data_IF_572362522640
#
_entry.id   IF_572362522640
#
_cell.length_a   1.000
_cell.length_b   1.000
_cell.length_c   1.000
_cell.angle_alpha   90.00
_cell.angle_beta   90.00
_cell.angle_gamma   90.00
#
_symmetry.space_group_name_H-M   'P 1'
#
loop_
_entity.id
_entity.type
_entity.pdbx_description
1 polymer ?
#
# COMPACT_ATOMS: atom_id res chain seq x y z
N UNK A 1 -19.61 16.84 -34.29
CA UNK A 1 -20.72 16.55 -33.82
C UNK A 1 -20.80 15.45 -32.13
N UNK A 2 -19.69 14.45 -31.86
CA UNK A 2 -19.53 13.85 -31.06
C UNK A 2 -19.21 14.45 -29.69
N UNK A 3 -18.18 15.38 -29.78
CA UNK A 3 -18.03 16.06 -28.64
C UNK A 3 -19.25 16.78 -27.53
N UNK A 4 -19.73 17.37 -28.23
CA UNK A 4 -20.79 18.46 -27.79
C UNK A 4 -22.40 17.67 -27.23
N UNK A 5 -22.55 16.09 -28.08
CA UNK A 5 -23.65 15.14 -27.57
C UNK A 5 -22.82 14.58 -26.44
N UNK A 6 -21.33 14.28 -26.12
CA UNK A 6 -20.58 14.18 -25.32
C UNK A 6 -20.68 15.02 -23.93
N UNK A 7 -20.38 15.96 -24.04
CA UNK A 7 -20.69 17.58 -22.87
C UNK A 7 -21.99 16.98 -22.52
N UNK A 8 -23.20 17.29 -23.28
CA UNK A 8 -24.02 17.59 -22.13
C UNK A 8 -24.79 16.59 -21.79
N UNK A 9 -24.56 15.37 -22.07
CA UNK A 9 -24.57 14.07 -21.11
C UNK A 9 -23.76 14.28 -19.74
N UNK A 10 -22.39 14.32 -19.77
CA UNK A 10 -21.25 14.09 -19.24
C UNK A 10 -21.73 15.48 -18.32
N UNK A 11 -22.47 16.62 -18.43
CA UNK A 11 -22.77 17.58 -17.77
C UNK A 11 -24.10 16.89 -17.02
N UNK A 12 -24.89 16.52 -17.58
CA UNK A 12 -25.82 15.86 -17.05
C UNK A 12 -25.93 14.94 -15.42
N UNK A 13 -24.98 13.99 -15.82
CA UNK A 13 -24.56 12.91 -15.22
C UNK A 13 -23.93 13.69 -14.27
N UNK A 14 -22.89 14.81 -13.99
CA UNK A 14 -22.12 15.10 -13.44
C UNK A 14 -23.28 15.71 -12.57
N UNK A 15 -24.40 16.67 -13.01
CA UNK A 15 -25.01 17.13 -11.99
C UNK A 15 -25.50 16.31 -11.37
N UNK A 16 -25.74 15.45 -11.82
CA UNK A 16 -26.81 14.12 -10.58
C UNK A 16 -25.84 14.32 -9.49
N UNK A 17 -24.98 13.71 -9.60
CA UNK A 17 -23.58 13.35 -8.53
C UNK A 17 -23.14 15.21 -7.66
N UNK A 18 -23.95 15.47 -8.32
CA UNK A 18 -23.55 17.21 -7.57
C UNK A 18 -21.87 17.45 -7.96
N UNK A 19 -21.54 17.10 -9.01
CA UNK A 19 -19.85 17.36 -9.78
C UNK A 19 -19.74 18.25 -10.99
N UNK A 20 -21.11 18.89 -11.47
CA UNK A 20 -20.81 19.60 -12.41
C UNK A 20 -19.85 20.60 -12.79
N UNK A 21 -19.52 21.07 -11.74
CA UNK A 21 -18.62 22.31 -11.42
C UNK A 21 -17.10 22.23 -11.96
N UNK A 22 -16.86 20.88 -12.07
CA UNK A 22 -15.97 20.03 -13.48
C UNK A 22 -15.81 20.75 -14.68
N UNK A 23 -16.90 20.90 -15.31
CA UNK A 23 -17.13 21.85 -16.22
C UNK A 23 -16.77 23.10 -16.27
N UNK A 24 -16.63 23.87 -15.02
CA UNK A 24 -17.16 25.32 -15.18
C UNK A 24 -16.41 25.81 -16.06
N UNK A 25 -15.14 25.63 -16.50
CA UNK A 25 -14.16 26.38 -17.34
C UNK A 25 -14.14 26.07 -18.58
N UNK A 26 -15.08 25.07 -19.01
CA UNK A 26 -14.88 24.24 -20.05
C UNK A 26 -15.26 25.26 -21.59
N UNK A 27 -15.21 26.68 -21.46
CA UNK A 27 -14.95 26.94 -22.82
C UNK A 27 -13.92 28.40 -22.64
N UNK A 28 -12.99 28.15 -21.63
CA UNK A 28 -11.77 28.62 -21.99
C UNK A 28 -10.53 27.26 -21.60
N UNK A 29 -10.95 26.08 -21.86
CA UNK A 29 -10.09 25.56 -22.46
C UNK A 29 -9.96 24.73 -23.74
N UNK A 30 -9.18 24.52 -24.70
CA UNK A 30 -9.01 24.03 -25.95
C UNK A 30 -9.47 22.90 -26.10
N UNK A 31 -9.58 22.37 -27.65
CA UNK A 31 -9.71 20.61 -28.02
C UNK A 31 -9.20 19.84 -27.10
N UNK A 32 -8.03 20.02 -27.04
CA UNK A 32 -7.33 18.50 -26.23
C UNK A 32 -7.37 18.32 -25.03
N UNK A 33 -7.69 19.77 -24.33
CA UNK A 33 -7.41 20.04 -22.82
C UNK A 33 -8.97 19.42 -22.53
N UNK A 34 -10.33 19.84 -22.94
CA UNK A 34 -11.63 19.15 -22.97
C UNK A 34 -11.65 17.58 -22.85
N UNK A 35 -10.84 16.95 -24.60
CA UNK A 35 -11.00 15.62 -24.15
C UNK A 35 -10.09 15.17 -23.16
N UNK A 36 -9.28 15.57 -22.58
CA UNK A 36 -8.39 14.76 -21.45
C UNK A 36 -9.33 14.86 -20.34
N UNK A 37 -10.01 16.11 -20.01
CA UNK A 37 -10.93 16.34 -19.03
C UNK A 37 -12.03 14.81 -19.21
N UNK A 38 -12.74 15.36 -20.24
CA UNK A 38 -13.80 14.16 -20.27
C UNK A 38 -13.26 12.81 -19.97
N UNK A 39 -11.67 12.45 -20.63
CA UNK A 39 -11.14 11.20 -20.43
C UNK A 39 -11.25 11.07 -18.61
N UNK A 40 -10.65 12.04 -17.89
CA UNK A 40 -10.33 11.76 -16.38
C UNK A 40 -11.80 11.28 -15.99
N UNK A 41 -13.00 12.56 -16.05
CA UNK A 41 -14.38 12.54 -15.57
C UNK A 41 -14.75 10.67 -16.20
N UNK A 42 -13.87 10.40 -17.20
CA UNK A 42 -15.04 8.90 -17.82
C UNK A 42 -14.14 7.72 -16.46
N UNK A 43 -13.41 8.15 -15.95
CA UNK A 43 -12.46 6.89 -15.39
C UNK A 43 -13.47 7.39 -13.74
N UNK A 44 -14.16 8.31 -13.61
CA UNK A 44 -14.44 8.47 -12.07
C UNK A 44 -16.03 7.66 -11.56
N UNK A 45 -15.48 6.77 -10.69
CA UNK A 45 -16.86 5.91 -10.48
C UNK A 45 -17.77 7.19 -9.67
N UNK A 46 -18.50 7.55 -9.97
CA UNK A 46 -19.55 8.61 -9.58
C UNK A 46 -20.25 8.51 -8.64
N UNK A 47 -20.92 6.82 -8.80
CA UNK A 47 -22.00 6.32 -7.74
C UNK A 47 -20.88 5.92 -6.39
N UNK A 48 -19.66 5.77 -6.52
CA UNK A 48 -19.04 5.45 -5.77
C UNK A 48 -18.43 6.90 -4.86
N UNK A 49 -18.43 7.93 -5.39
CA UNK A 49 -17.85 9.44 -4.91
C UNK A 49 -19.17 10.14 -4.00
N UNK A 50 -20.10 9.15 -4.74
CA UNK A 50 -21.18 9.95 -3.74
C UNK A 50 -21.44 9.33 -2.32
N UNK A 51 -20.92 7.94 -2.27
CA UNK A 51 -21.08 7.32 -0.92
C UNK A 51 -19.90 7.70 0.16
N UNK A 52 -18.56 7.97 -0.88
CA UNK A 52 -17.45 8.70 -0.58
C UNK A 52 -17.58 10.26 0.33
N UNK A 53 -18.32 10.74 -0.16
CA UNK A 53 -18.73 12.25 0.10
C UNK A 53 -19.27 12.76 0.90
N UNK A 54 -20.53 11.53 0.89
CA UNK A 54 -21.55 11.38 2.54
C UNK A 54 -20.65 10.41 3.39
N UNK A 55 -20.24 9.32 3.72
CA UNK A 55 -19.44 8.92 4.22
C UNK A 55 -18.07 9.01 5.18
N UNK A 56 -17.21 9.75 4.47
CA UNK A 56 -15.46 10.02 4.28
C UNK A 56 -16.20 11.53 4.73
N UNK A 57 -15.78 12.17 3.59
CA UNK A 57 -16.01 13.58 3.21
C UNK A 57 -16.45 14.33 4.55
N UNK A 58 -18.21 14.25 3.92
CA UNK A 58 -18.86 15.30 4.70
C UNK A 58 -18.74 14.92 6.55
N UNK A 59 -18.84 13.64 6.57
CA UNK A 59 -19.01 13.18 8.06
C UNK A 59 -17.23 13.37 8.58
N UNK A 60 -17.75 14.02 10.26
CA UNK A 60 -16.47 14.60 11.07
C UNK A 60 -16.62 13.63 12.06
N UNK A 61 -17.32 13.01 12.61
CA UNK A 61 -16.47 11.61 13.22
C UNK A 61 -15.78 10.57 11.87
N UNK A 62 -14.61 10.60 12.56
CA UNK A 62 -13.47 9.11 12.95
C UNK A 62 -14.61 8.84 13.47
N UNK A 63 -14.65 7.30 13.04
CA UNK A 63 -14.90 6.32 13.83
C UNK A 63 -14.21 6.07 15.00
N UNK A 64 -14.95 6.64 15.95
CA UNK A 64 -14.07 6.12 17.54
C UNK A 64 -13.64 4.58 17.71
N UNK A 65 -13.20 3.94 17.23
CA UNK A 65 -12.62 2.74 17.70
C UNK A 65 -13.28 2.66 19.06
N UNK A 66 -14.70 1.97 19.46
CA UNK A 66 -15.77 1.51 19.82
C UNK A 66 -16.11 0.06 20.11
N UNK A 67 -14.59 -0.85 19.52
CA UNK A 67 -15.01 -1.87 19.44
C UNK A 67 -13.56 -1.98 20.56
N UNK A 68 -13.89 -3.25 21.64
CA UNK A 68 -13.04 -3.88 22.69
C UNK A 68 -12.08 -4.44 21.87
N UNK A 69 -10.80 -3.78 21.80
CA UNK A 69 -9.57 -4.71 21.27
C UNK A 69 -8.75 -5.31 22.20
N UNK A 70 -8.17 -6.56 22.23
CA UNK A 70 -7.33 -6.92 23.07
C UNK A 70 -5.71 -7.38 22.26
N UNK A 71 -4.53 -7.15 23.32
CA UNK A 71 -3.48 -7.23 22.20
C UNK A 71 -3.12 -8.72 21.50
N UNK A 72 -2.63 -8.56 20.70
CA UNK A 72 -2.29 -9.47 19.51
C UNK A 72 -0.77 -10.67 19.86
N UNK A 73 -1.24 -11.78 19.50
CA UNK A 73 -0.56 -12.87 20.13
C UNK A 73 0.54 -13.13 18.89
N UNK A 74 1.78 -12.86 19.23
CA UNK A 74 3.17 -13.20 18.39
C UNK A 74 4.33 -13.99 18.63
N UNK A 75 4.69 -14.70 17.29
CA UNK A 75 5.51 -15.70 17.18
C UNK A 75 6.90 -14.95 17.78
N UNK A 76 8.18 -15.17 18.50
CA UNK A 76 9.18 -14.40 18.92
C UNK A 76 9.99 -15.01 17.90
N UNK A 77 11.25 -13.61 17.58
CA UNK A 77 12.74 -14.31 17.04
C UNK A 77 12.75 -15.76 17.63
N UNK A 78 13.02 -15.56 19.16
CA UNK A 78 13.89 -16.59 19.76
C UNK A 78 12.55 -17.50 19.99
N UNK A 79 12.70 -18.97 19.75
CA UNK A 79 11.98 -20.08 20.25
C UNK A 79 11.79 -20.36 21.84
N UNK A 80 10.95 -20.16 22.62
CA UNK A 80 11.05 -20.07 24.12
C UNK A 80 10.51 -21.39 24.15
N UNK A 81 10.83 -22.70 23.56
CA UNK A 81 10.57 -24.35 24.30
C UNK A 81 10.72 -24.99 23.01
N UNK A 82 11.48 -26.71 23.53
CA UNK A 82 11.39 -27.14 22.73
C UNK A 82 10.12 -27.61 21.76
N UNK A 83 9.06 -27.30 22.14
CA UNK A 83 7.78 -27.61 20.96
C UNK A 83 8.11 -26.55 20.00
N UNK A 84 8.14 -24.93 20.44
CA UNK A 84 8.44 -23.74 19.59
C UNK A 84 9.64 -24.55 18.12
N UNK A 85 10.70 -24.92 18.64
CA UNK A 85 12.12 -25.03 18.03
C UNK A 85 11.50 -25.60 17.18
N UNK A 86 10.82 -27.24 16.98
CA UNK A 86 10.80 -28.01 16.07
C UNK A 86 9.77 -27.61 15.69
N UNK A 87 9.30 -26.34 15.46
CA UNK A 87 7.69 -25.91 14.69
C UNK A 87 8.45 -24.68 14.32
N UNK A 88 9.56 -23.81 14.47
CA UNK A 88 10.00 -23.19 13.61
C UNK A 88 11.77 -24.25 13.09
N UNK A 89 12.08 -25.07 13.24
CA UNK A 89 12.65 -26.12 12.33
C UNK A 89 11.88 -26.27 11.33
N UNK A 90 10.85 -26.69 11.87
CA UNK A 90 9.96 -27.62 10.28
C UNK A 90 9.36 -26.10 9.33
N UNK A 91 8.79 -24.89 10.19
CA UNK A 91 8.67 -23.49 9.37
C UNK A 91 9.64 -22.86 8.58
N UNK A 92 11.25 -23.15 9.04
CA UNK A 92 12.63 -22.67 8.07
C UNK A 92 12.42 -23.91 7.13
N UNK A 93 12.47 -25.38 7.47
CA UNK A 93 12.28 -25.70 6.43
C UNK A 93 11.61 -26.01 4.94
N UNK A 94 10.29 -25.78 5.28
CA UNK A 94 9.06 -25.44 4.41
C UNK A 94 9.36 -24.22 4.03
N UNK A 95 9.90 -23.25 4.74
CA UNK A 95 10.41 -21.83 3.54
C UNK A 95 11.19 -21.93 2.29
N UNK A 96 12.28 -22.69 3.13
CA UNK A 96 13.34 -22.37 2.20
C UNK A 96 12.49 -23.97 0.78
N UNK A 97 12.27 -24.45 0.93
CA UNK A 97 11.57 -25.64 -0.04
C UNK A 97 10.76 -24.21 -0.70
N UNK A 98 9.35 -23.99 -0.27
CA UNK A 98 8.83 -22.88 -1.45
C UNK A 98 9.36 -21.91 -2.07
N UNK A 99 10.79 -21.21 -1.59
CA UNK A 99 11.10 -20.26 -2.28
C UNK A 99 12.33 -21.37 -3.30
N UNK A 100 12.87 -22.23 -3.14
CA UNK A 100 13.76 -23.22 -4.05
C UNK A 100 12.62 -23.83 -5.33
N UNK A 101 11.51 -23.85 -4.76
CA UNK A 101 10.43 -23.96 -5.86
C UNK A 101 9.66 -22.69 -6.70
N UNK A 102 10.12 -21.78 -6.59
CA UNK A 102 9.71 -20.88 -6.96
C UNK A 102 8.48 -19.80 -6.49
N UNK A 103 8.05 -20.50 -5.68
CA UNK A 103 6.69 -20.09 -5.02
C UNK A 103 6.05 -18.65 -4.63
N UNK A 104 7.42 -18.04 -4.10
CA UNK A 104 7.52 -16.79 -3.48
C UNK A 104 8.17 -15.95 -4.83
N UNK A 105 7.59 -14.78 -4.60
CA UNK A 105 7.98 -13.36 -5.20
C UNK A 105 8.37 -12.32 -4.42
N UNK A 106 9.04 -11.27 -4.60
CA UNK A 106 9.58 -9.88 -4.08
C UNK A 106 8.29 -9.19 -4.22
N UNK A 107 7.95 -8.44 -3.69
CA UNK A 107 6.89 -7.12 -3.89
C UNK A 107 7.07 -6.05 -2.90
N UNK A 108 7.60 -5.00 -3.91
CA UNK A 108 7.50 -3.76 -2.92
C UNK A 108 6.79 -2.47 -3.88
N UNK A 109 5.85 -2.11 -2.49
CA UNK A 109 5.45 -0.40 -2.66
C UNK A 109 6.23 0.38 -3.00
N UNK A 110 6.35 0.74 -4.13
CA UNK A 110 7.36 2.45 -4.37
C UNK A 110 6.69 3.50 -4.89
N UNK A 111 5.31 3.76 -4.34
CA UNK A 111 4.31 4.53 -4.94
C UNK A 111 4.53 5.81 -4.95
N UNK A 112 5.83 5.92 -3.58
CA UNK A 112 6.38 7.68 -2.58
C UNK A 112 7.12 8.69 -3.47
N UNK A 113 7.60 9.25 -3.48
CA UNK A 113 8.64 10.30 -3.94
C UNK A 113 9.20 10.57 -2.15
N UNK A 114 9.93 11.12 -2.98
CA UNK A 114 11.53 10.77 -2.31
C UNK A 114 11.41 12.64 -1.57
N UNK A 115 10.42 13.32 -1.48
CA UNK A 115 10.71 14.74 -1.51
C UNK A 115 10.65 15.35 -0.16
N UNK A 116 10.44 14.33 1.19
CA UNK A 116 10.54 14.88 2.66
C UNK A 116 12.23 14.25 2.77
N UNK A 117 12.93 13.60 1.42
CA UNK A 117 14.43 13.31 2.39
C UNK A 117 15.04 14.07 1.40
N UNK A 118 14.15 15.57 1.14
CA UNK A 118 14.74 16.21 -0.53
C UNK A 118 15.38 15.99 -1.47
N UNK A 119 14.94 14.95 -1.95
CA UNK A 119 15.15 14.06 -2.96
C UNK A 119 14.14 14.01 -3.83
N UNK A 120 14.40 14.46 -5.50
CA UNK A 120 13.90 14.55 -6.37
C UNK A 120 13.38 13.90 -7.00
N UNK A 121 12.51 12.85 -7.61
CA UNK A 121 12.47 11.77 -8.29
C UNK A 121 11.75 10.40 -6.83
N UNK A 122 11.86 9.07 -7.57
CA UNK A 122 11.30 8.17 -6.86
C UNK A 122 11.88 7.48 -5.40
N UNK A 123 11.76 7.45 -4.42
CA UNK A 123 12.26 7.27 -3.27
C UNK A 123 12.95 6.11 -3.44
N UNK A 124 12.47 5.36 -4.40
CA UNK A 124 13.74 3.72 -4.89
C UNK A 124 15.13 4.25 -5.08
N UNK A 125 15.38 5.33 -5.64
CA UNK A 125 16.62 5.53 -6.27
C UNK A 125 17.02 6.31 -4.97
N UNK A 126 16.98 6.61 -3.80
CA UNK A 126 17.49 7.34 -2.99
C UNK A 126 18.02 6.38 -2.78
N UNK A 127 19.94 7.17 -2.69
CA UNK A 127 21.37 6.87 -2.54
C UNK A 127 20.82 6.68 -0.87
N UNK A 128 21.34 5.14 -0.20
CA UNK A 128 21.07 5.44 1.33
C UNK A 128 22.50 4.14 1.62
N UNK A 129 22.87 3.81 1.20
CA UNK A 129 24.33 3.45 2.00
C UNK A 129 25.49 4.29 1.64
N UNK A 130 26.36 4.34 2.41
CA UNK A 130 27.30 5.12 3.06
C UNK A 130 28.76 5.42 2.11
N UNK A 131 29.26 3.83 2.02
CA UNK A 131 30.68 3.81 0.92
C UNK A 131 30.07 3.47 -0.19
N UNK A 132 29.21 2.43 -0.73
CA UNK A 132 29.10 2.24 -2.16
C UNK A 132 28.46 2.92 -2.57
N UNK A 133 27.26 3.90 -2.24
CA UNK A 133 26.10 4.61 -2.74
C UNK A 133 24.88 4.27 -3.57
N UNK A 134 24.95 3.02 -2.88
CA UNK A 134 23.64 1.87 -3.37
C UNK A 134 22.60 2.56 -2.97
N UNK A 135 21.63 3.11 -4.25
CA UNK A 135 20.17 3.24 -3.96
C UNK A 135 19.84 2.12 -3.23
N UNK A 136 18.72 2.58 -2.67
CA UNK A 136 17.30 1.04 -2.10
C UNK A 136 17.12 0.23 -2.89
N UNK A 137 16.59 0.29 -4.68
CA UNK A 137 16.43 -0.47 -5.06
C UNK A 137 17.81 -1.51 -6.16
N UNK A 138 18.99 -1.12 -5.84
CA UNK A 138 20.15 -1.55 -5.62
C UNK A 138 19.91 -2.59 -4.52
N UNK A 139 19.71 -2.14 -3.35
CA UNK A 139 19.81 -2.94 -2.56
C UNK A 139 18.89 -4.06 -2.47
N UNK A 140 17.78 -4.08 -2.74
CA UNK A 140 16.49 -4.75 -3.02
C UNK A 140 17.29 -5.58 -3.92
N UNK A 141 17.57 -5.64 -5.34
CA UNK A 141 17.53 -5.85 -6.37
C UNK A 141 18.94 -6.83 -6.26
N UNK A 142 19.66 -6.06 -5.33
CA UNK A 142 21.20 -7.20 -4.76
C UNK A 142 20.75 -8.45 -3.85
N UNK A 143 19.65 -8.42 -2.84
CA UNK A 143 18.86 -8.93 -1.97
C UNK A 143 18.22 -10.37 -2.76
N UNK A 144 17.46 -10.13 -3.72
CA UNK A 144 17.09 -10.48 -4.86
C UNK A 144 17.86 -11.76 -5.17
N UNK A 145 18.42 -11.16 -6.07
CA UNK A 145 19.62 -12.21 -7.01
C UNK A 145 20.41 -12.56 -5.93
N UNK A 146 20.87 -12.12 -4.69
CA UNK A 146 21.34 -13.39 -3.45
C UNK A 146 20.59 -14.63 -3.66
N UNK A 147 19.26 -14.12 -2.99
CA UNK A 147 18.43 -15.18 -2.32
C UNK A 147 17.81 -15.98 -4.27
N UNK A 148 18.19 -15.84 -5.17
CA UNK A 148 18.01 -16.77 -6.19
C UNK A 148 19.11 -17.38 -6.47
N UNK A 149 20.00 -17.11 -6.40
CA UNK A 149 21.31 -17.57 -6.92
C UNK A 149 21.82 -18.85 -5.29
N UNK A 150 21.05 -18.59 -4.25
CA UNK A 150 21.20 -19.19 -2.94
C UNK A 150 20.31 -20.50 -2.68
N UNK A 151 19.21 -20.27 -3.13
CA UNK A 151 17.79 -20.92 -3.38
C UNK A 151 17.75 -22.10 -5.15
N UNK A 152 18.58 -21.36 -5.82
CA UNK A 152 18.16 -21.96 -7.57
C UNK A 152 17.31 -22.01 -7.54
N UNK A 153 16.78 -21.05 -7.59
CA UNK A 153 15.75 -20.24 -8.04
C UNK A 153 14.94 -18.78 -8.43
N UNK A 154 14.34 -18.71 -9.69
CA UNK A 154 14.36 -17.74 -10.38
C UNK A 154 12.89 -16.93 -9.51
N UNK A 155 13.30 -15.55 -8.65
CA UNK A 155 12.92 -14.92 -7.19
C UNK A 155 11.92 -13.29 -8.32
N UNK A 156 10.90 -13.36 -9.05
CA UNK A 156 10.14 -12.53 -9.89
C UNK A 156 9.80 -11.09 -8.60
N UNK A 157 10.15 -10.04 -9.08
CA UNK A 157 10.30 -8.95 -8.47
C UNK A 157 8.94 -7.99 -9.34
N UNK A 158 8.15 -7.69 -8.13
CA UNK A 158 6.76 -6.59 -8.83
C UNK A 158 7.09 -5.25 -7.62
N UNK A 159 6.46 -4.40 -9.02
CA UNK A 159 7.45 -3.07 -8.75
C UNK A 159 6.19 -2.06 -8.70
N UNK A 160 5.37 -2.15 -7.57
CA UNK A 160 4.18 -0.99 -7.85
C UNK A 160 4.67 0.40 -7.22
N UNK A 161 4.18 1.14 -8.48
CA UNK A 161 4.54 2.88 -8.81
C UNK A 161 3.51 3.53 -8.70
N UNK A 162 3.33 5.29 -8.62
CA UNK A 162 2.44 5.57 -8.41
C UNK A 162 2.58 6.18 -10.22
N UNK A 163 1.28 6.86 -10.59
CA UNK A 163 1.25 7.52 -11.70
C UNK A 163 2.55 8.42 -12.16
N UNK A 164 2.89 9.19 -10.69
CA UNK A 164 3.80 10.24 -11.04
C UNK A 164 4.92 9.74 -10.85
N UNK A 165 5.90 8.56 -10.52
CA UNK A 165 7.10 8.12 -10.60
C UNK A 165 6.86 7.02 -11.41
N UNK A 166 6.26 6.87 -12.24
CA UNK A 166 6.15 5.33 -13.27
C UNK A 166 7.27 5.17 -14.43
N UNK A 167 7.13 6.64 -15.09
CA UNK A 167 7.94 7.00 -16.38
C UNK A 167 9.47 7.13 -15.70
N UNK A 168 9.90 7.44 -14.38
CA UNK A 168 10.86 7.58 -14.07
C UNK A 168 11.64 6.58 -13.65
N UNK A 169 10.56 5.79 -12.86
CA UNK A 169 11.15 3.90 -12.35
C UNK A 169 11.33 3.34 -13.52
N UNK A 170 10.70 3.35 -14.46
CA UNK A 170 11.14 2.61 -15.57
C UNK A 170 12.47 2.83 -16.13
N UNK A 171 12.40 4.24 -16.68
CA UNK A 171 13.80 4.49 -16.82
C UNK A 171 15.00 4.45 -16.02
N UNK A 172 14.95 4.31 -14.65
CA UNK A 172 15.91 4.00 -13.77
C UNK A 172 16.06 2.02 -13.72
N UNK A 173 15.40 1.82 -13.88
CA UNK A 173 15.28 0.42 -13.95
C UNK A 173 16.42 0.01 -15.20
N UNK A 174 15.51 0.72 -16.35
CA UNK A 174 16.01 0.49 -17.80
C UNK A 174 17.92 0.44 -17.94
N UNK A 175 18.22 1.83 -17.33
CA UNK A 175 19.46 2.44 -17.15
C UNK A 175 20.64 1.56 -16.20
N UNK A 176 19.92 0.97 -15.49
CA UNK A 176 21.13 -0.29 -14.24
C UNK A 176 20.45 -1.49 -14.88
N UNK A 177 20.18 -2.02 -16.02
CA UNK A 177 19.90 -2.94 -17.00
C UNK A 177 19.14 -3.67 -16.21
N UNK A 178 18.29 -3.59 -15.38
CA UNK A 178 17.82 -4.11 -14.68
C UNK A 178 18.17 -4.87 -13.01
N UNK A 179 19.11 -4.06 -12.80
CA UNK A 179 20.17 -4.24 -11.50
C UNK A 179 20.54 -5.86 -11.67
N UNK A 180 20.85 -6.32 -13.01
CA UNK A 180 21.17 -7.68 -13.69
C UNK A 180 20.13 -9.07 -13.01
N UNK A 181 18.96 -8.57 -12.79
CA UNK A 181 18.11 -9.48 -12.86
C UNK A 181 17.19 -10.38 -13.86
N UNK A 182 17.56 -9.33 -15.35
CA UNK A 182 17.39 -9.96 -16.59
C UNK A 182 15.89 -9.00 -16.03
N UNK A 183 14.73 -8.43 -17.47
CA UNK A 183 13.40 -7.59 -17.20
C UNK A 183 12.79 -8.59 -17.16
N UNK A 184 12.87 -9.60 -17.49
CA UNK A 184 11.62 -10.56 -17.87
C UNK A 184 11.06 -10.95 -16.32
N UNK A 185 12.03 -10.93 -15.22
CA UNK A 185 12.36 -10.81 -14.01
C UNK A 185 11.97 -9.78 -12.92
N UNK A 186 11.61 -8.65 -13.31
CA UNK A 186 11.03 -7.30 -13.03
C UNK A 186 9.30 -6.88 -13.69
N UNK A 187 8.21 -6.74 -13.02
CA UNK A 187 7.08 -6.80 -13.50
C UNK A 187 7.04 -5.08 -12.84
N UNK A 188 7.09 -4.17 -13.40
CA UNK A 188 7.08 -2.81 -12.70
C UNK A 188 5.21 -1.92 -13.33
N UNK A 189 4.15 -1.83 -12.43
CA UNK A 189 2.54 -1.19 -12.23
C UNK A 189 2.66 -0.57 -11.99
N UNK A 190 1.58 0.36 -12.01
CA UNK A 190 1.34 1.47 -11.36
C UNK A 190 -0.10 0.86 -10.22
N UNK A 191 0.22 1.32 -9.45
CA UNK A 191 -1.13 1.88 -8.35
C UNK A 191 -2.67 2.83 -9.23
N UNK A 192 -3.58 2.64 -8.85
CA UNK A 192 -4.92 3.97 -8.86
C UNK A 192 -4.68 5.11 -8.34
N UNK A 193 -5.50 6.13 -8.54
CA UNK A 193 -5.60 7.50 -7.62
C UNK A 193 -7.34 7.72 -7.23
N UNK A 194 -7.02 8.29 -6.58
CA UNK A 194 -8.35 8.95 -5.91
C UNK A 194 -8.40 10.30 -5.93
N UNK A 195 -9.48 11.12 -6.38
CA UNK A 195 -9.97 12.62 -6.45
C UNK A 195 -9.61 13.35 -4.96
N UNK A 196 -9.84 14.06 -5.03
CA UNK A 196 -8.99 14.81 -3.93
C UNK A 196 -10.65 16.14 -3.70
N UNK A 197 -11.27 16.72 -2.72
CA UNK A 197 -12.34 17.25 -2.39
C UNK A 197 -11.86 18.02 -1.55
N UNK A 198 -13.03 19.10 -2.03
CA UNK A 198 -13.06 20.52 -0.28
C UNK A 198 -14.01 19.62 0.27
N UNK A 199 -13.93 20.37 1.59
CA UNK A 199 -14.54 19.98 2.70
C UNK A 199 -16.52 20.04 2.45
N UNK A 200 -16.53 20.44 1.38
CA UNK A 200 -18.03 20.31 1.02
C UNK A 200 -18.28 18.99 -0.23
N UNK A 201 -17.33 18.48 -0.39
CA UNK A 201 -17.25 17.09 -0.86
C UNK A 201 -17.49 17.60 -2.91
N UNK A 202 -16.95 19.07 -2.91
CA UNK A 202 -16.42 19.02 -4.32
C UNK A 202 -14.82 18.48 -4.67
N UNK A 203 -15.00 17.76 -5.66
CA UNK A 203 -13.53 17.37 -6.56
C UNK A 203 -12.64 18.28 -7.04
N UNK A 204 -11.72 18.74 -6.66
CA UNK A 204 -10.76 19.50 -6.87
C UNK A 204 -10.20 19.60 -7.78
N UNK A 205 -10.01 20.92 -8.97
CA UNK A 205 -9.45 20.89 -10.19
C UNK A 205 -7.91 21.57 -9.97
N UNK A 206 -6.92 20.80 -10.39
CA UNK A 206 -5.69 21.70 -10.72
C UNK A 206 -5.35 22.60 -11.63
N UNK A 207 -6.13 22.31 -12.30
CA UNK A 207 -6.77 23.89 -13.24
C UNK A 207 -7.68 23.43 -14.00
N UNK A 208 -7.66 24.32 -14.99
CA UNK A 208 -8.72 24.56 -16.06
C UNK A 208 -9.44 23.34 -16.46
N UNK A 209 -8.34 22.34 -16.97
CA UNK A 209 -8.63 20.82 -17.54
C UNK A 209 -8.47 19.48 -17.06
N UNK A 210 -7.98 19.51 -15.66
CA UNK A 210 -7.14 18.77 -14.75
C UNK A 210 -7.66 18.61 -13.30
N UNK A 211 -8.11 17.41 -13.09
CA UNK A 211 -8.39 16.64 -11.48
C UNK A 211 -7.31 16.96 -10.47
N UNK A 212 -7.84 16.77 -9.64
CA UNK A 212 -6.46 16.78 -8.51
C UNK A 212 -7.18 15.58 -7.93
N UNK A 213 -5.99 14.48 -8.47
CA UNK A 213 -5.52 13.28 -7.69
C UNK A 213 -4.39 13.04 -6.94
N UNK A 214 -4.96 12.24 -5.94
CA UNK A 214 -3.62 11.38 -5.24
C UNK A 214 -3.60 10.10 -5.12
N UNK A 215 -2.48 9.04 -5.39
CA UNK A 215 -2.23 7.67 -4.57
C UNK A 215 -3.21 7.37 -3.54
N UNK A 216 -4.15 6.41 -3.92
CA UNK A 216 -4.95 5.57 -3.14
C UNK A 216 -4.50 4.82 -2.28
N UNK A 217 -3.18 5.60 -1.99
CA UNK A 217 -2.61 4.44 -0.38
C UNK A 217 -2.30 3.37 -0.89
N UNK A 218 -1.19 3.13 0.20
CA UNK A 218 -0.71 1.25 0.22
C UNK A 218 -1.53 0.03 -0.24
N UNK A 219 -2.79 0.39 0.64
CA UNK A 219 -3.93 -0.35 0.49
C UNK A 219 -4.35 -0.67 -1.47
N UNK A 220 -4.39 0.48 -1.91
CA UNK A 220 -4.36 0.43 -3.30
C UNK A 220 -3.43 -0.93 -3.42
N UNK A 221 -2.16 -1.39 -3.71
CA UNK A 221 -1.40 -2.27 -3.95
C UNK A 221 -2.40 -3.46 -4.14
N UNK A 222 -3.55 -3.83 -3.23
CA UNK A 222 -4.06 -5.53 -3.60
C UNK A 222 -4.79 -5.13 -5.08
N UNK A 223 -5.50 -4.38 -5.13
CA UNK A 223 -5.83 -3.43 -6.56
C UNK A 223 -5.41 -3.62 -7.41
N UNK A 224 -4.31 -2.92 -7.57
CA UNK A 224 -3.43 -2.43 -8.53
C UNK A 224 -2.70 -4.21 -8.65
N UNK A 225 -1.98 -4.84 -7.85
CA UNK A 225 -1.98 -6.31 -7.73
C UNK A 225 -3.06 -7.29 -9.46
N UNK A 226 -4.37 -6.60 -8.94
CA UNK A 226 -5.62 -7.31 -10.09
C UNK A 226 -5.40 -6.97 -10.98
N UNK A 227 -5.59 -5.27 -11.21
CA UNK A 227 -5.84 -4.82 -12.62
C UNK A 227 -4.45 -4.60 -13.32
N UNK A 228 -3.32 -5.26 -12.81
CA UNK A 228 -2.18 -4.72 -14.04
C UNK A 228 -2.32 -6.35 -14.29
N UNK A 229 -2.51 -7.09 -14.09
CA UNK A 229 -1.98 -8.68 -14.94
C UNK A 229 -1.02 -9.31 -13.85
N UNK A 230 -0.39 -8.71 -12.61
CA UNK A 230 0.68 -9.27 -12.07
C UNK A 230 -0.08 -10.28 -11.40
N UNK A 231 -1.33 -10.82 -10.74
CA UNK A 231 -1.46 -12.00 -10.33
C UNK A 231 -1.86 -13.12 -11.54
N UNK A 232 -1.87 -12.57 -12.59
CA UNK A 232 -1.91 -13.63 -13.45
C UNK A 232 -0.48 -14.33 -13.88
N UNK A 233 0.68 -13.11 -14.29
CA UNK A 233 2.30 -13.52 -14.23
C UNK A 233 2.17 -14.20 -13.16
N UNK A 234 2.24 -13.92 -11.90
CA UNK A 234 2.54 -14.78 -11.19
C UNK A 234 1.97 -16.18 -11.03
N UNK A 235 0.76 -16.50 -11.29
CA UNK A 235 -0.02 -17.43 -11.58
C UNK A 235 0.47 -18.74 -12.77
N UNK A 236 0.99 -18.16 -13.85
CA UNK A 236 2.25 -18.50 -15.12
C UNK A 236 3.01 -19.04 -14.54
N UNK A 237 3.64 -18.33 -13.15
CA UNK A 237 5.21 -18.54 -12.87
C UNK A 237 5.18 -19.78 -12.04
N UNK A 238 3.97 -19.69 -11.44
CA UNK A 238 4.03 -20.76 -9.72
C UNK A 238 4.13 -20.26 -8.70
N UNK A 239 4.05 -18.60 -8.63
CA UNK A 239 4.05 -18.20 -7.78
C UNK A 239 2.75 -18.24 -6.49
N UNK A 240 2.71 -18.46 -5.39
CA UNK A 240 1.82 -18.18 -4.69
C UNK A 240 1.56 -17.64 -3.81
N UNK A 241 3.08 -16.90 -3.12
CA UNK A 241 3.30 -16.37 -1.62
C UNK A 241 3.73 -14.45 -2.53
N UNK A 242 3.63 -13.72 -1.99
CA UNK A 242 4.06 -12.09 -1.96
C UNK A 242 4.66 -11.76 -0.80
N UNK A 243 6.22 -11.88 -0.33
CA UNK A 243 6.48 -11.13 0.07
C UNK A 243 6.92 -9.49 0.34
N UNK A 244 5.84 -8.66 1.14
CA UNK A 244 5.33 -7.25 0.94
C UNK A 244 6.12 -6.21 1.31
N UNK A 245 6.76 -5.36 0.98
CA UNK A 245 7.70 -4.30 2.16
C UNK A 245 6.95 -2.64 1.27
N UNK A 246 6.96 -2.17 2.53
CA UNK A 246 7.00 -0.26 1.62
C UNK A 246 8.78 -0.44 1.57
N UNK A 247 9.06 0.56 0.35
CA UNK A 247 10.29 0.57 -0.44
C UNK A 247 10.84 1.21 0.42
N UNK A 248 11.10 1.63 1.82
CA UNK A 248 11.84 2.95 2.30
C UNK A 248 12.73 1.88 3.72
N UNK A 249 12.73 0.81 3.42
CA UNK A 249 13.05 -0.33 4.94
C UNK A 249 14.25 -1.05 4.56
N UNK A 250 15.35 -0.46 3.81
CA UNK A 250 16.67 -1.19 3.75
C UNK A 250 16.97 -2.62 4.28
N UNK A 251 16.64 -2.64 5.38
CA UNK A 251 16.84 -3.79 6.43
C UNK A 251 16.46 -5.37 5.78
N UNK A 252 15.01 -4.72 5.22
CA UNK A 252 14.12 -6.10 4.73
C UNK A 252 14.83 -7.54 4.35
N UNK A 253 14.69 -8.77 5.51
CA UNK A 253 14.66 -9.79 4.65
C UNK A 253 14.04 -10.34 3.90
N UNK A 254 13.59 -9.92 2.33
CA UNK A 254 12.83 -10.10 1.80
C UNK A 254 12.30 -11.74 1.42
N UNK A 255 13.38 -12.71 1.94
CA UNK A 255 13.31 -14.61 1.53
C UNK A 255 13.01 -14.87 2.79
N UNK A 256 12.99 -14.57 3.63
CA UNK A 256 13.23 -14.64 5.18
C UNK A 256 12.10 -16.20 5.37
N UNK A 257 12.70 -17.72 5.35
CA UNK A 257 12.43 -18.86 5.26
C UNK A 257 11.81 -18.96 6.91
N UNK A 258 11.68 -18.35 8.00
CA UNK A 258 10.88 -19.06 9.24
C UNK A 258 9.62 -17.74 8.75
N UNK A 259 9.32 -16.83 8.23
CA UNK A 259 8.46 -16.35 7.94
C UNK A 259 7.63 -17.16 7.24
N UNK A 260 7.94 -17.10 6.18
CA UNK A 260 6.90 -17.68 4.63
C UNK A 260 6.83 -18.75 5.46
N UNK A 261 7.69 -20.23 5.97
CA UNK A 261 7.21 -21.13 6.35
C UNK A 261 5.85 -21.39 7.57
N UNK A 262 6.00 -20.01 8.57
CA UNK A 262 5.06 -20.28 9.58
C UNK A 262 3.82 -19.49 9.20
N UNK A 263 3.51 -18.59 7.86
CA UNK A 263 2.54 -18.42 7.26
C UNK A 263 1.98 -19.43 6.65
N UNK A 264 2.41 -20.59 6.00
CA UNK A 264 2.27 -21.33 5.43
C UNK A 264 1.57 -22.34 6.01
N UNK A 265 2.31 -23.03 7.71
CA UNK A 265 1.82 -23.57 8.48
C UNK A 265 0.94 -23.71 9.35
N UNK A 266 0.62 -22.42 9.36
CA UNK A 266 -0.43 -22.17 9.90
C UNK A 266 -1.37 -21.50 9.06
N UNK A 267 -1.65 -21.93 8.03
CA UNK A 267 -2.66 -21.59 6.89
C UNK A 267 -3.37 -20.43 6.84
N UNK A 268 -2.17 -19.14 6.65
CA UNK A 268 -2.56 -18.08 6.93
C UNK A 268 -2.96 -17.42 5.76
N UNK A 269 -4.02 -16.49 5.96
CA UNK A 269 -4.04 -15.63 4.32
C UNK A 269 -3.61 -14.25 3.69
N UNK A 270 -3.05 -13.86 5.11
CA UNK A 270 -1.79 -12.48 5.34
C UNK A 270 -0.96 -12.79 6.56
N UNK A 271 -0.42 -12.82 6.91
CA UNK A 271 0.77 -12.05 7.51
C UNK A 271 1.60 -10.95 8.02
N UNK A 272 2.45 -10.58 8.99
CA UNK A 272 2.92 -9.68 9.23
C UNK A 272 4.26 -9.59 10.31
N UNK A 273 5.34 -9.03 9.79
CA UNK A 273 6.00 -8.78 10.87
C UNK A 273 5.94 -7.72 11.97
N UNK A 274 6.58 -7.51 13.10
CA UNK A 274 6.17 -6.76 14.18
C UNK A 274 7.65 -6.00 14.88
N UNK A 275 7.76 -5.07 14.97
CA UNK A 275 8.52 -4.68 16.15
C UNK A 275 8.17 -4.57 17.62
N UNK A 276 8.75 -4.62 18.44
CA UNK A 276 8.52 -4.42 19.82
C UNK A 276 8.98 -2.96 19.79
N UNK A 277 7.69 -2.16 20.19
CA UNK A 277 7.72 -0.72 20.39
C UNK A 277 8.97 0.22 21.39
N UNK A 278 9.69 0.92 20.67
CA UNK A 278 11.02 1.80 21.51
C UNK A 278 10.04 2.22 22.67
N UNK A 279 8.77 2.81 22.48
CA UNK A 279 8.56 3.47 23.64
C UNK A 279 6.38 3.84 23.55
N UNK A 280 5.62 4.00 24.05
CA UNK A 280 4.13 4.10 23.99
C UNK A 280 3.69 4.97 23.13
N UNK A 281 4.38 5.99 22.37
CA UNK A 281 3.93 6.79 21.89
C UNK A 281 4.84 6.88 20.27
N UNK A 282 5.53 5.94 20.19
CA UNK A 282 5.51 5.38 19.02
C UNK A 282 5.00 5.69 17.80
N UNK A 283 5.07 5.82 16.87
CA UNK A 283 4.44 6.43 15.91
C UNK A 283 4.33 5.21 14.36
N UNK A 284 4.10 4.25 14.81
CA UNK A 284 3.32 2.71 14.36
C UNK A 284 2.25 2.43 15.19
N UNK A 285 1.71 1.94 13.65
CA UNK A 285 0.14 1.15 14.06
C UNK A 285 0.30 0.18 14.84
N UNK A 286 -0.60 -0.23 15.59
CA UNK A 286 0.01 -1.30 16.40
C UNK A 286 -1.46 -2.79 16.45
N UNK A 287 -0.48 -3.74 16.54
CA UNK A 287 -1.33 -4.74 16.23
C UNK A 287 -2.70 -5.29 17.39
N UNK A 288 -3.36 -5.42 16.89
CA UNK A 288 -4.20 -5.70 18.04
C UNK A 288 -5.29 -7.00 17.42
N UNK A 289 -6.17 -7.72 18.92
CA UNK A 289 -7.23 -8.57 18.57
C UNK A 289 -8.51 -7.52 18.17
N UNK A 290 -9.45 -7.39 17.49
CA UNK A 290 -11.07 -6.99 17.18
C UNK A 290 -11.65 -8.24 16.80
N UNK A 291 -12.29 -8.60 17.48
CA UNK A 291 -13.25 -9.57 17.31
C UNK A 291 -12.66 -10.92 17.13
N UNK A 292 -11.91 -11.19 17.61
CA UNK A 292 -10.39 -12.62 17.33
C UNK A 292 -9.77 -12.24 15.81
N UNK A 293 -9.98 -11.30 15.48
CA UNK A 293 -9.31 -11.07 13.80
C UNK A 293 -7.61 -10.24 14.25
N UNK A 294 -6.82 -10.60 13.63
CA UNK A 294 -6.03 -9.71 13.82
C UNK A 294 -5.99 -8.29 12.62
N UNK A 295 -6.03 -7.08 13.36
CA UNK A 295 -5.96 -5.87 13.11
C UNK A 295 -5.08 -4.99 13.78
N UNK A 296 -4.98 -3.35 12.67
CA UNK A 296 -3.23 -2.74 13.00
C UNK A 296 -4.58 -1.65 12.99
N UNK A 297 -4.46 -1.03 14.28
CA UNK A 297 -4.84 0.01 15.06
C UNK A 297 -3.48 1.66 14.85
N UNK A 298 -4.52 2.32 13.70
CA UNK A 298 -3.13 3.40 13.96
C UNK A 298 -2.55 4.16 15.28
N UNK A 299 -1.58 4.76 15.07
CA UNK A 299 -1.01 5.70 16.42
C UNK A 299 -1.99 6.68 16.85
N UNK A 300 -2.40 7.24 15.83
CA UNK A 300 -3.28 8.66 15.99
C UNK A 300 -4.62 8.14 16.12
N UNK A 301 -5.21 6.84 16.66
CA UNK A 301 -6.69 6.47 16.80
C UNK A 301 -6.35 5.41 17.87
N UNK A 302 -5.36 5.72 18.70
CA UNK A 302 -4.79 4.45 20.15
C UNK A 302 -4.85 5.81 21.45
N UNK A 303 -6.10 5.40 21.99
CA UNK A 303 -6.36 6.06 23.12
C UNK A 303 -5.10 6.13 24.05
N UNK A 304 -4.65 7.49 24.54
CA UNK A 304 -3.51 7.22 25.13
C UNK A 304 -3.17 6.75 26.56
N UNK A 305 -4.29 6.01 27.22
CA UNK A 305 -4.08 4.94 28.23
C UNK A 305 -3.81 3.47 28.04
N UNK A 306 -4.54 3.55 26.49
CA UNK A 306 -3.64 2.18 26.02
C UNK A 306 -2.43 1.78 25.87
N UNK A 307 -1.99 3.03 25.21
CA UNK A 307 -1.30 2.74 24.20
C UNK A 307 0.06 3.03 25.36
N UNK A 308 -0.01 3.23 26.50
CA UNK A 308 0.67 3.99 27.72
C UNK A 308 0.21 2.48 28.85
N UNK A 309 -0.47 1.51 28.96
CA UNK A 309 -0.85 0.58 29.79
C UNK A 309 0.41 -0.50 29.43
N UNK A 310 0.42 -0.89 30.50
CA UNK A 310 2.01 -1.75 31.17
C UNK A 310 1.45 -3.26 31.70
N UNK A 311 1.96 -4.32 31.47
CA UNK A 311 2.64 -5.79 32.10
C UNK A 311 3.07 -5.25 33.86
N UNK A 312 3.05 -6.15 34.48
CA UNK A 312 3.63 -6.30 36.00
C UNK A 312 4.99 -6.03 35.90
N UNK A 313 5.73 -6.79 34.83
CA UNK A 313 6.95 -7.01 34.24
C UNK A 313 7.43 -5.41 33.55
N UNK A 314 6.75 -4.23 33.07
CA UNK A 314 7.17 -2.79 32.96
C UNK A 314 6.90 -2.88 31.40
N UNK A 315 6.82 -4.13 30.50
CA UNK A 315 6.77 -4.46 29.38
C UNK A 315 5.22 -3.34 28.94
N UNK A 316 5.25 -3.07 27.82
CA UNK A 316 3.92 -2.73 26.95
C UNK A 316 2.89 -3.84 26.82
N UNK A 317 1.48 -3.62 27.44
CA UNK A 317 0.79 -4.60 26.51
C UNK A 317 0.40 -4.33 24.97
N UNK A 318 0.41 -3.26 24.74
CA UNK A 318 0.57 -2.99 23.01
C UNK A 318 1.75 -3.07 23.00
N UNK A 319 2.85 -3.67 22.49
CA UNK A 319 4.04 -3.69 22.42
C UNK A 319 4.32 -3.99 20.80
N UNK A 320 3.26 -4.56 19.84
CA UNK A 320 3.06 -4.97 18.39
C UNK A 320 3.39 -3.92 17.90
N UNK A 321 4.23 -2.84 17.50
CA UNK A 321 4.52 -1.98 16.27
C UNK A 321 4.42 -2.58 14.58
N UNK A 322 3.57 -2.42 14.00
CA UNK A 322 3.35 -2.41 12.35
C UNK A 322 4.65 -1.86 11.80
N UNK A 323 5.30 -2.48 10.79
CA UNK A 323 6.54 -2.12 10.06
C UNK A 323 6.06 -2.33 8.76
N UNK A 324 4.64 -2.34 8.34
CA UNK A 324 4.25 -2.84 6.50
C UNK A 324 4.75 -3.62 6.39
N UNK A 325 5.65 -4.78 6.83
CA UNK A 325 6.30 -6.23 6.18
C UNK A 325 5.21 -7.38 6.55
N UNK A 326 4.80 -7.87 5.14
CA UNK A 326 3.68 -9.17 5.03
C UNK A 326 3.71 -9.98 4.07
N UNK A 327 3.77 -11.34 4.52
CA UNK A 327 3.41 -12.31 3.51
C UNK A 327 1.43 -12.38 3.28
N UNK A 328 1.39 -12.13 1.88
CA UNK A 328 0.39 -12.44 1.56
C UNK A 328 0.14 -13.52 -0.09
N UNK A 329 -0.81 -14.48 0.35
CA UNK A 329 -1.29 -15.48 -0.08
C UNK A 329 -1.88 -14.52 -2.04
N UNK A 330 -1.66 -15.31 -3.10
CA UNK A 330 -2.04 -14.45 -4.49
C UNK A 330 -3.26 -14.81 -4.49
N UNK A 331 -4.24 -15.93 -4.34
CA UNK A 331 -5.18 -16.24 -4.43
C UNK A 331 -6.34 -15.38 -3.13
N UNK A 332 -5.27 -15.08 -1.96
CA UNK A 332 -5.98 -13.99 -1.27
C UNK A 332 -6.59 -12.72 -2.03
N UNK A 333 -5.20 -12.20 -2.24
CA UNK A 333 -5.70 -10.87 -3.38
C UNK A 333 -6.64 -11.36 -4.16
N UNK A 334 -6.86 -12.24 -5.44
CA UNK A 334 -7.69 -12.19 -6.16
C UNK A 334 -9.21 -12.63 -5.37
N UNK A 335 -8.95 -13.57 -4.69
CA UNK A 335 -10.66 -13.38 -3.82
C UNK A 335 -11.20 -12.19 -3.18
N UNK A 336 -9.90 -11.27 -2.56
CA UNK A 336 -10.14 -9.82 -1.91
C UNK A 336 -11.02 -8.88 -3.36
N UNK A 337 -10.60 -9.17 -4.60
CA UNK A 337 -10.64 -8.08 -5.56
C UNK A 337 -11.72 -8.52 -6.64
N UNK A 338 -12.37 -9.79 -6.57
CA UNK A 338 -12.92 -10.66 -7.49
C UNK A 338 -14.52 -10.06 -7.29
N UNK A 339 -15.15 -9.62 -6.51
CA UNK A 339 -16.81 -8.87 -6.58
C UNK A 339 -16.64 -7.38 -6.07
N UNK A 340 -15.89 -6.42 -6.75
CA UNK A 340 -15.55 -5.44 -7.22
C UNK A 340 -16.08 -4.75 -4.91
N UNK A 341 -14.96 -5.71 -4.14
CA UNK A 341 -14.56 -5.12 -3.22
C UNK A 341 -13.25 -4.09 -3.11
N UNK A 342 -13.56 -3.29 -2.02
CA UNK A 342 -12.31 -2.05 -1.67
C UNK A 342 -11.94 -2.06 -0.37
N UNK A 343 -10.71 -2.12 0.04
CA UNK A 343 -10.25 -2.28 1.54
C UNK A 343 -11.19 -0.69 1.83
N UNK A 344 -11.53 -0.54 3.24
CA UNK A 344 -12.01 0.86 3.80
C UNK A 344 -10.98 1.86 3.82
N UNK A 345 -11.54 3.29 3.40
CA UNK A 345 -11.12 4.08 3.09
C UNK A 345 -10.78 4.91 4.17
N UNK A 346 -9.38 5.96 4.62
CA UNK A 346 -9.34 6.50 5.27
C UNK A 346 -8.93 8.05 5.02
N UNK A 347 -9.79 8.93 5.54
CA UNK A 347 -9.60 10.40 5.61
C UNK A 347 -8.73 10.91 6.51
N UNK A 348 -7.73 12.05 5.23
CA UNK A 348 -6.70 12.81 5.15
C UNK A 348 -7.15 14.59 4.98
N UNK A 349 -6.72 14.92 5.93
CA UNK A 349 -6.98 16.53 5.42
C UNK A 349 -5.15 16.85 5.16
N UNK A 350 -4.93 18.07 3.79
CA UNK A 350 -4.11 17.87 3.73
C UNK A 350 -4.28 19.78 2.90
N UNK A 351 -3.76 20.66 2.66
CA UNK A 351 -2.51 21.49 1.97
C UNK A 351 -3.07 21.09 0.22
N UNK A 352 -4.03 20.93 -0.34
CA UNK A 352 -3.73 20.88 -1.20
C UNK A 352 -4.15 22.02 -2.82
N UNK A 353 -3.16 22.31 -3.23
CA UNK A 353 -3.12 23.29 -4.39
C UNK A 353 -3.73 22.93 -5.67
N UNK A 354 -4.77 23.98 -6.00
CA UNK A 354 -5.94 23.92 -6.86
C UNK A 354 -5.86 25.23 -7.52
N UNK A 355 -7.33 25.30 -8.31
CA UNK A 355 -8.24 26.62 -8.62
C UNK A 355 -9.21 26.60 -7.90
N UNK A 356 -9.05 28.01 -7.67
CA UNK A 356 -10.64 28.36 -7.15
C UNK A 356 -11.56 28.66 -8.30
N UNK A 357 -13.07 29.45 -7.87
CA UNK A 357 -14.25 29.22 -8.54
C UNK A 357 -14.08 30.59 -10.02
N UNK A 358 -13.02 31.13 -10.17
CA UNK A 358 -12.62 31.88 -11.15
C UNK A 358 -11.24 31.41 -12.04
N UNK A 359 -10.83 30.52 -11.27
CA UNK A 359 -9.68 30.20 -12.22
C UNK A 359 -8.34 30.47 -11.54
N UNK A 360 -8.11 31.07 -10.26
CA UNK A 360 -7.09 31.60 -9.51
C UNK A 360 -6.30 30.38 -9.13
N UNK A 361 -4.80 30.70 -8.88
CA UNK A 361 -4.05 29.22 -7.98
C UNK A 361 -4.38 29.52 -6.62
N UNK A 362 -4.41 28.64 -5.82
CA UNK A 362 -4.62 28.71 -4.25
C UNK A 362 -4.07 27.38 -4.07
N UNK A 363 -3.79 27.75 -2.23
CA UNK A 363 -3.74 26.23 -1.44
C UNK A 363 -4.97 26.58 -0.66
N UNK A 364 -5.72 25.02 -0.12
CA UNK A 364 -6.55 25.51 1.02
C UNK A 364 -6.34 23.50 1.33
N UNK A 365 -7.48 23.45 2.72
CA UNK A 365 -7.52 22.20 3.16
C UNK A 365 -8.56 21.70 2.47
N UNK A 366 -7.98 20.58 1.92
CA UNK A 366 -8.88 19.34 1.15
C UNK A 366 -9.05 18.44 1.83
N UNK A 367 -9.84 17.20 1.41
CA UNK A 367 -9.82 15.69 1.71
C UNK A 367 -9.20 15.21 0.95
N UNK A 368 -8.29 14.30 1.37
CA UNK A 368 -7.79 13.00 0.31
C UNK A 368 -8.13 12.17 1.54
N UNK A 369 -8.83 10.87 0.32
CA UNK A 369 -8.92 9.49 0.68
C UNK A 369 -8.11 8.22 0.86
N UNK A 370 -7.40 7.35 1.56
CA UNK A 370 -6.57 6.52 0.93
C UNK A 370 -6.98 4.94 1.77
N UNK A 371 -6.43 3.78 1.33
CA UNK A 371 -6.99 2.87 1.72
C UNK A 371 -5.11 2.49 2.36
N UNK A 372 -5.44 1.71 3.35
CA UNK A 372 -4.51 1.14 4.09
C UNK A 372 -3.96 -0.34 3.89
N UNK A 373 -3.26 -1.23 3.63
CA UNK A 373 -3.02 -2.56 3.48
C UNK A 373 -2.73 -3.51 4.80
N UNK A 374 -3.12 -2.80 5.76
CA UNK A 374 -3.28 -3.93 7.34
C UNK A 374 -5.05 -4.20 7.27
N UNK A 375 -5.48 -3.00 6.71
CA UNK A 375 -7.05 -3.71 6.54
C UNK A 375 -7.38 -4.77 6.13
N UNK A 376 -6.31 -5.45 4.99
CA UNK A 376 -6.53 -6.97 4.40
C UNK A 376 -6.50 -7.91 5.71
N UNK A 377 -5.54 -7.76 6.51
CA UNK A 377 -5.37 -8.57 7.75
C UNK A 377 -6.75 -8.98 8.73
N UNK A 378 -7.95 -8.39 8.77
CA UNK A 378 -8.93 -8.93 9.50
C UNK A 378 -10.05 -9.53 8.40
N UNK A 379 -10.00 -9.57 6.91
CA UNK A 379 -10.35 -10.35 6.26
C UNK A 379 -9.84 -11.35 5.66
N UNK A 380 -8.78 -11.57 6.57
CA UNK A 380 -7.84 -12.90 5.96
C UNK A 380 -8.35 -14.21 7.42
N UNK A 381 -8.89 -15.09 6.69
CA UNK A 381 -8.96 -16.37 7.79
C UNK A 381 -8.26 -16.46 9.00
N UNK A 382 -7.19 -16.67 8.80
CA UNK A 382 -5.72 -16.89 9.65
C UNK A 382 -5.12 -15.68 9.57
N UNK A 383 -3.84 -15.18 10.58
CA UNK A 383 -3.21 -14.15 10.40
C UNK A 383 -1.96 -14.59 11.27
N UNK A 384 -0.61 -15.31 10.87
CA UNK A 384 0.60 -14.68 11.70
C UNK A 384 1.15 -13.43 11.75
N UNK A 385 1.90 -12.92 13.06
CA UNK A 385 2.38 -12.19 13.46
C UNK A 385 3.49 -12.64 14.09
N UNK A 386 5.14 -12.41 13.46
CA UNK A 386 6.49 -12.42 13.86
C UNK A 386 6.66 -11.56 13.82
N UNK A 387 7.42 -11.35 15.59
CA UNK A 387 8.11 -10.45 15.95
C UNK A 387 9.61 -10.56 14.84
N UNK A 388 10.34 -9.41 15.09
CA UNK A 388 11.78 -9.14 14.24
C UNK A 388 12.91 -8.21 14.92
N UNK A 389 14.16 -8.31 15.17
CA UNK A 389 14.43 -7.77 15.58
C UNK A 389 15.09 -6.44 15.12
N UNK A 390 15.12 -5.25 15.65
CA UNK A 390 15.15 -3.84 14.81
C UNK A 390 16.47 -3.60 14.18
N UNK A 391 17.40 -4.16 14.40
CA UNK A 391 19.00 -4.00 13.98
C UNK A 391 19.23 -4.97 12.94
N UNK A 392 18.20 -5.99 12.97
CA UNK A 392 18.11 -6.56 11.95
C UNK A 392 17.42 -6.91 10.48
#
# INVERSE_FOLDING_TARGET
>A
MSTQKNYKNIKKLLKNHHQDHLLAFWDQVDKDQRLNLLAQIRQLDLEKIDFWVTHFVKNLASAAINADFTPAFSYSPIPAGPQEKRKYSKAVKLGKELISAGKVAAFVVAGGQGTRLGFDGPKGNFPISPIKNKTLFQIFADSIAAASQKYQADCPWYVMTSPLNYGQTKEIFRKNNYYGLGEKNVFIFQQGTLPNFSATGKILLADKANIVCSPDGHGGSLMALYRSGALDDMKRRGVEFLSYWQVDNPLINIFDPLFIGLHVLEEAGMSSKALIKAGPKEKVGNFCLVDGRVTVIEYSDMPDELAEKRNPDGSLVFELGSIAIHIINRAFVEKLNADDFSLPLHKAVKKIPHIDENGNAVESDGVKLESFVFDALPLASKSVILETIRSE
#
